data_IF_809677751526
#
_entry.id   IF_809677751526
#
_cell.length_a   1.000
_cell.length_b   1.000
_cell.length_c   1.000
_cell.angle_alpha   90.00
_cell.angle_beta   90.00
_cell.angle_gamma   90.00
#
_symmetry.space_group_name_H-M   'P 1'
#
loop_
_entity.id
_entity.type
_entity.pdbx_description
1 polymer ?
#
# COMPACT_ATOMS: atom_id res chain seq x y z
N UNK A 1 -0.62 6.99 27.62
CA UNK A 1 0.39 7.16 27.58
C UNK A 1 0.37 7.61 26.05
N UNK A 2 1.43 8.68 25.81
CA UNK A 2 1.24 8.93 24.58
C UNK A 2 3.09 8.98 23.66
N UNK A 3 2.77 8.60 22.54
CA UNK A 3 3.92 8.41 21.62
C UNK A 3 4.40 9.05 20.74
N UNK A 4 5.43 10.29 20.73
CA UNK A 4 5.47 11.20 19.82
C UNK A 4 6.50 10.60 18.72
N UNK A 5 6.24 11.14 17.87
CA UNK A 5 7.50 11.00 16.40
C UNK A 5 7.26 12.10 15.53
N UNK A 6 8.68 12.27 14.71
CA UNK A 6 8.57 13.63 14.11
C UNK A 6 7.78 13.38 12.63
N UNK A 7 8.06 11.92 11.80
CA UNK A 7 7.11 11.78 11.27
C UNK A 7 5.82 10.94 10.83
N UNK A 8 5.32 11.13 10.07
CA UNK A 8 4.27 9.79 9.73
C UNK A 8 4.68 8.38 9.60
N UNK A 9 5.90 8.45 8.74
CA UNK A 9 6.46 7.27 8.23
C UNK A 9 7.10 6.54 9.07
N UNK A 10 7.36 6.97 10.42
CA UNK A 10 8.05 6.65 11.86
C UNK A 10 6.85 5.37 12.68
N UNK A 11 5.20 5.85 12.20
CA UNK A 11 4.57 5.21 12.99
C UNK A 11 4.56 3.44 12.60
N UNK A 12 4.87 3.36 11.65
CA UNK A 12 4.87 1.89 10.91
C UNK A 12 5.28 0.79 11.76
N UNK A 13 6.68 1.27 12.13
CA UNK A 13 7.37 0.35 12.91
C UNK A 13 6.76 0.39 15.20
N UNK A 14 5.80 0.93 15.09
CA UNK A 14 5.58 1.19 16.68
C UNK A 14 4.00 0.77 16.51
N UNK A 15 3.29 0.96 15.35
CA UNK A 15 1.89 0.47 15.08
C UNK A 15 2.19 -1.22 15.22
N UNK A 16 3.32 -1.65 14.18
CA UNK A 16 3.35 -3.51 14.13
C UNK A 16 3.89 -3.64 15.73
N UNK A 17 5.05 -3.30 16.06
CA UNK A 17 5.32 -3.58 17.45
C UNK A 17 3.76 -3.56 18.76
N UNK A 18 3.34 -2.43 18.89
CA UNK A 18 2.06 -2.36 19.36
C UNK A 18 0.69 -3.41 19.20
N UNK A 19 0.63 -4.10 17.69
CA UNK A 19 0.08 -5.43 17.58
C UNK A 19 0.28 -6.66 17.52
N UNK A 20 1.82 -6.31 17.39
CA UNK A 20 2.93 -7.39 17.86
C UNK A 20 2.26 -8.30 19.51
N UNK A 21 1.96 -7.10 20.03
CA UNK A 21 1.92 -7.10 21.76
C UNK A 21 0.47 -7.26 22.12
N UNK A 22 -0.32 -6.91 21.13
CA UNK A 22 -1.72 -6.65 21.75
C UNK A 22 -1.61 -5.64 22.52
N UNK A 23 -0.82 -4.79 22.44
CA UNK A 23 -1.82 -3.29 22.68
C UNK A 23 -2.26 -2.76 22.20
N UNK A 24 -3.84 -2.15 22.44
CA UNK A 24 -4.23 -0.90 21.92
C UNK A 24 -4.14 0.34 21.71
N UNK A 25 -3.82 0.99 20.45
CA UNK A 25 -3.38 2.58 20.23
C UNK A 25 -4.71 3.29 19.19
N UNK A 26 -4.62 4.49 19.32
CA UNK A 26 -5.42 5.47 18.79
C UNK A 26 -4.28 6.72 18.19
N UNK A 27 -4.57 6.75 16.88
CA UNK A 27 -3.78 7.86 16.16
C UNK A 27 -3.84 8.86 15.81
N UNK A 28 -3.64 9.96 16.27
CA UNK A 28 -4.32 11.13 16.52
C UNK A 28 -3.73 12.26 14.99
N UNK A 29 -4.55 12.80 14.79
CA UNK A 29 -4.66 13.36 13.84
C UNK A 29 -4.11 13.01 12.16
N UNK A 30 -4.18 11.52 12.20
CA UNK A 30 -3.62 10.83 10.83
C UNK A 30 -4.11 9.42 11.19
N UNK A 31 -3.93 8.42 9.70
CA UNK A 31 -4.54 7.36 9.41
C UNK A 31 -3.80 6.02 9.85
N UNK A 32 -4.23 5.34 10.57
CA UNK A 32 -2.95 3.87 10.13
C UNK A 32 -2.04 3.61 9.03
N UNK A 33 -1.22 3.60 8.88
CA UNK A 33 -0.02 2.98 8.53
C UNK A 33 -0.34 2.57 6.83
N UNK A 34 -0.88 1.57 6.72
CA UNK A 34 -1.83 0.92 5.77
C UNK A 34 -2.91 1.48 5.37
N UNK A 35 -3.50 2.08 5.81
CA UNK A 35 -4.47 2.95 5.33
C UNK A 35 -4.46 4.02 4.32
N UNK A 36 -3.20 4.58 4.29
CA UNK A 36 -2.47 5.43 3.54
C UNK A 36 -2.79 5.65 2.05
N UNK A 37 -3.24 6.38 1.33
CA UNK A 37 -3.51 6.25 -0.02
C UNK A 37 -2.75 5.46 -0.65
N UNK A 38 -1.13 6.16 -0.69
CA UNK A 38 0.36 5.81 -1.33
C UNK A 38 0.54 4.22 -1.01
N UNK A 39 0.66 3.45 -0.12
CA UNK A 39 0.70 2.48 0.65
C UNK A 39 -0.35 1.51 -0.34
N UNK A 40 -1.80 2.07 0.15
CA UNK A 40 -2.89 1.17 -0.28
C UNK A 40 -2.73 1.19 -2.13
N UNK A 41 -2.05 2.13 -2.59
CA UNK A 41 -1.76 1.86 -4.04
C UNK A 41 -0.83 1.20 -4.25
N UNK A 42 0.07 0.77 -3.65
CA UNK A 42 1.55 -0.33 -4.02
C UNK A 42 0.87 -1.68 -3.48
N UNK A 43 0.15 -1.67 -2.36
CA UNK A 43 -0.29 -3.26 -1.40
C UNK A 43 -1.57 -3.27 -3.07
N UNK A 44 -2.04 -2.73 -3.42
CA UNK A 44 -3.28 -3.24 -4.45
C UNK A 44 -2.12 -3.72 -5.99
N UNK A 45 -1.33 -3.69 -6.18
CA UNK A 45 0.14 -4.40 -7.11
C UNK A 45 0.15 -5.00 -6.62
N UNK A 46 0.72 -5.00 -5.39
CA UNK A 46 1.12 -6.69 -5.06
C UNK A 46 0.06 -7.72 -4.78
N UNK A 47 -1.56 -7.20 -4.49
CA UNK A 47 -2.52 -8.01 -4.42
C UNK A 47 -3.03 -8.56 -5.33
N UNK A 48 -2.55 -7.94 -6.60
CA UNK A 48 -2.79 -7.97 -8.13
C UNK A 48 -1.88 -9.66 -8.55
N UNK A 49 -0.58 -9.57 -8.08
CA UNK A 49 0.38 -10.49 -9.02
C UNK A 49 -0.09 -12.23 -8.03
N UNK A 50 -0.66 -11.91 -6.74
CA UNK A 50 -1.25 -13.20 -6.04
C UNK A 50 -2.34 -13.27 -6.53
N UNK A 51 -3.34 -12.48 -6.93
CA UNK A 51 -4.81 -12.52 -7.32
C UNK A 51 -5.30 -11.51 -8.44
N UNK A 52 -4.93 -11.99 -9.32
CA UNK A 52 -5.20 -11.03 -10.67
C UNK A 52 -6.83 -10.87 -10.55
N UNK A 53 -8.06 -11.78 -9.83
CA UNK A 53 -9.67 -11.53 -9.78
C UNK A 53 -9.92 -10.53 -8.87
N UNK A 54 -8.57 -10.25 -8.10
CA UNK A 54 -9.36 -8.85 -6.98
C UNK A 54 -9.84 -7.30 -7.80
N UNK A 55 -10.81 -7.26 -7.56
CA UNK A 55 -11.39 -6.72 -8.71
C UNK A 55 -11.29 -4.91 -7.71
N UNK A 56 -11.50 -5.14 -6.82
CA UNK A 56 -10.76 -3.21 -5.91
C UNK A 56 -9.45 -3.57 -6.24
N UNK A 57 -8.48 -4.08 -5.91
CA UNK A 57 -7.00 -4.01 -6.39
C UNK A 57 -6.74 -3.42 -7.66
N UNK A 58 -7.75 -4.24 -8.41
CA UNK A 58 -7.48 -3.81 -9.97
C UNK A 58 -8.56 -2.69 -10.04
N UNK A 59 -9.00 -1.73 -10.11
CA UNK A 59 -10.04 -0.82 -10.10
C UNK A 59 -8.84 0.52 -9.47
N UNK A 60 -8.28 0.06 -8.67
CA UNK A 60 -7.33 1.25 -7.83
C UNK A 60 -6.00 1.14 -8.90
N UNK A 61 -6.04 0.50 -9.65
CA UNK A 61 -4.02 0.54 -9.67
C UNK A 61 -4.16 0.74 -11.39
N UNK A 62 -5.56 0.43 -12.76
CA UNK A 62 -5.19 0.01 -13.99
C UNK A 62 -4.89 1.47 -14.51
N UNK A 63 -5.67 3.18 -13.60
CA UNK A 63 -4.96 4.39 -14.30
C UNK A 63 -4.51 4.66 -13.58
N UNK A 64 -3.77 4.19 -12.05
CA UNK A 64 -2.42 4.68 -11.30
C UNK A 64 -1.50 3.95 -10.88
N UNK A 65 0.00 4.83 -11.58
CA UNK A 65 -0.12 5.66 -12.09
C UNK A 65 -0.46 6.44 -13.47
N UNK A 66 -1.14 7.76 -13.61
CA UNK A 66 -2.39 7.84 -15.35
C UNK A 66 -1.70 7.55 -16.20
N UNK A 67 -2.56 5.83 -16.91
CA UNK A 67 -2.16 5.61 -18.00
C UNK A 67 -3.36 6.29 -18.98
N UNK A 68 -4.12 6.67 -19.10
CA UNK A 68 -5.18 7.51 -19.75
C UNK A 68 -6.04 6.27 -20.25
N UNK A 69 -6.51 5.57 -18.68
CA UNK A 69 -7.81 4.38 -18.77
C UNK A 69 -9.18 5.23 -17.71
N UNK A 70 -9.45 6.28 -18.35
CA UNK A 70 -10.73 6.94 -17.51
C UNK A 70 -11.93 6.37 -17.39
N UNK A 71 -12.64 6.55 -16.31
CA UNK A 71 -13.34 5.84 -15.50
C UNK A 71 -15.09 4.97 -16.60
N UNK A 72 -14.92 6.25 -17.26
CA UNK A 72 -16.20 5.40 -18.48
C UNK A 72 -15.78 3.86 -18.86
N UNK A 73 -13.76 3.82 -19.00
CA UNK A 73 -13.48 2.06 -19.71
C UNK A 73 -13.52 1.34 -18.60
N UNK A 74 -13.55 2.22 -17.63
CA UNK A 74 -13.35 1.07 -16.53
C UNK A 74 -15.46 0.44 -15.96
N UNK A 75 -16.09 1.38 -16.01
CA UNK A 75 -17.47 1.11 -16.43
C UNK A 75 -17.87 0.06 -17.77
N UNK A 76 -17.48 0.01 -18.37
CA UNK A 76 -17.58 -0.96 -19.70
C UNK A 76 -17.15 -2.00 -19.03
N UNK A 77 -15.81 -2.07 -18.78
CA UNK A 77 -14.99 -3.62 -18.34
C UNK A 77 -15.85 -4.32 -16.90
N UNK A 78 -16.61 -3.36 -16.12
CA UNK A 78 -17.68 -3.64 -15.28
C UNK A 78 -18.90 -4.64 -15.69
N UNK A 79 -19.47 -3.69 -16.82
CA UNK A 79 -20.30 -4.19 -17.30
C UNK A 79 -20.34 -5.45 -18.04
N UNK A 80 -19.27 -5.15 -18.80
CA UNK A 80 -18.82 -6.84 -19.21
C UNK A 80 -18.38 -8.07 -18.90
N UNK A 81 -17.55 -7.62 -17.53
CA UNK A 81 -17.26 -9.08 -16.42
C UNK A 81 -18.63 -9.12 -15.97
N UNK A 82 -19.57 -8.98 -15.52
CA UNK A 82 -20.85 -8.93 -15.34
C UNK A 82 -21.79 -9.56 -16.23
N UNK A 83 -21.81 -9.24 -17.59
CA UNK A 83 -22.46 -10.00 -18.91
C UNK A 83 -22.05 -11.83 -19.13
N UNK A 84 -20.45 -11.45 -18.70
CA UNK A 84 -19.98 -12.81 -19.62
C UNK A 84 -19.53 -13.57 -18.28
N UNK A 85 -20.12 -13.11 -17.19
CA UNK A 85 -19.50 -13.64 -15.81
C UNK A 85 -18.41 -14.14 -15.51
N UNK A 86 -16.92 -13.44 -16.04
CA UNK A 86 -16.04 -13.19 -15.51
C UNK A 86 -15.63 -12.02 -14.25
N UNK A 87 -14.33 -12.00 -14.15
CA UNK A 87 -13.45 -11.19 -13.69
C UNK A 87 -12.87 -9.66 -14.47
N UNK A 88 -12.69 -8.49 -14.62
CA UNK A 88 -12.25 -7.50 -15.03
C UNK A 88 -11.18 -8.14 -15.72
N UNK A 89 -10.04 -8.46 -15.26
CA UNK A 89 -8.93 -8.98 -15.68
C UNK A 89 -9.13 -9.85 -16.55
N UNK A 90 -10.21 -10.96 -16.57
CA UNK A 90 -9.88 -12.24 -17.57
C UNK A 90 -10.94 -11.12 -18.94
N UNK A 91 -11.45 -10.23 -18.45
CA UNK A 91 -12.17 -9.52 -19.95
C UNK A 91 -11.35 -8.94 -20.36
N UNK A 92 -9.81 -8.81 -19.68
CA UNK A 92 -9.01 -7.57 -20.60
C UNK A 92 -8.51 -9.04 -21.31
N UNK A 93 -7.58 -10.06 -21.03
CA UNK A 93 -7.11 -10.90 -21.41
C UNK A 93 -8.18 -11.47 -22.56
N UNK A 94 -9.07 -11.11 -22.61
CA UNK A 94 -10.17 -11.82 -23.75
C UNK A 94 -10.70 -10.31 -25.19
N UNK A 95 -10.09 -9.45 -24.50
CA UNK A 95 -10.41 -8.19 -25.52
C UNK A 95 -10.80 -8.58 -26.93
N UNK A 96 -9.90 -9.42 -27.56
CA UNK A 96 -10.08 -9.54 -29.16
C UNK A 96 -11.75 -10.29 -29.35
N UNK A 97 -12.23 -10.92 -28.59
CA UNK A 97 -13.47 -11.92 -28.30
C UNK A 97 -14.59 -11.01 -27.88
N UNK A 98 -14.65 -9.68 -27.12
CA UNK A 98 -15.58 -9.42 -26.15
C UNK A 98 -15.44 -7.96 -26.63
N UNK A 99 -16.27 -7.52 -27.31
CA UNK A 99 -16.83 -6.09 -28.11
C UNK A 99 -17.53 -5.12 -27.09
N UNK A 100 -16.46 -4.62 -26.74
CA UNK A 100 -16.38 -3.49 -25.43
C UNK A 100 -16.67 -1.99 -25.85
N UNK A 101 -16.94 -1.93 -27.41
CA UNK A 101 -17.00 -0.57 -27.85
C UNK A 101 -16.49 0.60 -27.23
N UNK A 102 -14.79 0.24 -27.46
CA UNK A 102 -13.75 1.01 -26.79
C UNK A 102 -12.95 1.24 -28.03
N UNK A 103 -12.03 2.63 -28.19
CA UNK A 103 -10.87 2.62 -29.38
C UNK A 103 -10.21 2.22 -29.14
N UNK A 104 -8.92 1.49 -30.33
CA UNK A 104 -7.99 0.99 -30.56
C UNK A 104 -7.22 1.68 -29.69
N UNK A 105 -6.71 2.68 -29.27
CA UNK A 105 -5.74 3.78 -28.60
C UNK A 105 -6.42 3.02 -27.14
N UNK A 106 -7.57 3.22 -26.49
CA UNK A 106 -7.86 2.25 -25.17
C UNK A 106 -7.41 0.94 -25.11
N UNK A 107 -7.59 0.37 -26.16
CA UNK A 107 -7.37 -1.06 -26.43
C UNK A 107 -5.79 -1.47 -25.92
N UNK A 108 -5.01 -0.93 -26.78
CA UNK A 108 -3.78 -0.60 -26.59
C UNK A 108 -2.71 -0.31 -24.97
N UNK A 109 -3.63 0.61 -24.38
CA UNK A 109 -3.07 1.23 -23.17
C UNK A 109 -4.05 -0.48 -21.93
N UNK A 110 -5.13 -1.18 -22.13
CA UNK A 110 -5.14 -1.85 -21.49
C UNK A 110 -4.46 -3.03 -21.69
N UNK A 111 -4.01 -3.59 -23.03
CA UNK A 111 -3.52 -4.68 -23.41
C UNK A 111 -1.60 -4.21 -22.20
N UNK A 112 -1.43 -2.87 -22.94
CA UNK A 112 0.06 -2.67 -22.24
C UNK A 112 -0.15 -2.90 -20.55
N UNK A 113 -1.22 -2.57 -19.66
CA UNK A 113 -1.67 -2.72 -18.28
C UNK A 113 -1.34 -4.36 -18.40
N UNK A 114 -2.09 -5.30 -18.97
CA UNK A 114 -2.25 -6.60 -18.53
C UNK A 114 -0.82 -7.02 -18.95
N UNK A 115 -0.17 -6.55 -19.73
CA UNK A 115 1.44 -7.24 -20.24
C UNK A 115 2.01 -7.05 -18.94
N UNK A 116 1.89 -5.95 -18.73
CA UNK A 116 2.86 -5.25 -17.46
C UNK A 116 2.83 -5.87 -16.06
N UNK A 117 1.38 -7.06 -15.52
CA UNK A 117 1.14 -7.50 -14.61
C UNK A 117 1.28 -8.84 -14.81
N UNK A 118 1.00 -9.45 -16.15
CA UNK A 118 1.54 -10.81 -16.47
C UNK A 118 3.35 -10.95 -16.41
N UNK A 119 3.81 -9.90 -17.08
CA UNK A 119 5.40 -9.52 -16.57
C UNK A 119 5.66 -9.48 -14.87
N UNK A 120 5.31 -9.13 -14.30
CA UNK A 120 5.70 -8.99 -13.08
C UNK A 120 5.14 -10.08 -12.04
N UNK A 121 3.80 -10.69 -12.35
CA UNK A 121 4.08 -12.15 -11.95
C UNK A 121 4.83 -13.19 -12.40
N UNK A 122 5.56 -13.23 -13.89
CA UNK A 122 6.54 -14.39 -14.05
C UNK A 122 7.70 -13.46 -13.18
N UNK A 123 8.05 -12.75 -12.92
CA UNK A 123 9.13 -12.20 -11.93
C UNK A 123 9.14 -12.47 -10.92
N UNK A 124 8.13 -12.20 -10.24
CA UNK A 124 7.75 -12.97 -8.90
C UNK A 124 8.13 -14.20 -8.58
N UNK A 125 8.28 -15.04 -9.40
CA UNK A 125 8.84 -16.79 -9.06
C UNK A 125 10.25 -16.47 -9.06
N UNK A 126 11.13 -15.90 -9.46
CA UNK A 126 12.73 -15.93 -9.07
C UNK A 126 12.48 -15.05 -8.24
N UNK A 127 11.94 -13.81 -7.34
CA UNK A 127 12.53 -12.12 -6.51
C UNK A 127 11.47 -13.04 -5.35
N UNK A 128 12.35 -12.45 -3.70
CA UNK A 128 11.62 -12.04 -3.06
C UNK A 128 10.91 -11.12 -2.71
N UNK A 129 9.89 -11.00 -2.06
CA UNK A 129 9.14 -10.22 -1.92
C UNK A 129 9.18 -8.85 -1.75
N UNK A 130 10.35 -7.85 -1.13
CA UNK A 130 11.44 -6.83 -1.56
C UNK A 130 11.40 -6.61 -2.90
N UNK A 131 11.86 -7.77 -3.54
CA UNK A 131 12.54 -7.08 -4.49
C UNK A 131 11.50 -7.26 -5.67
N UNK A 132 10.27 -7.64 -5.99
CA UNK A 132 8.98 -7.44 -6.18
C UNK A 132 8.59 -6.41 -5.95
N UNK A 133 8.29 -5.93 -5.24
CA UNK A 133 7.74 -4.35 -4.56
C UNK A 133 8.50 -3.07 -5.01
N UNK A 134 10.01 -3.46 -5.32
CA UNK A 134 10.82 -2.62 -5.33
C UNK A 134 10.96 -2.22 -7.50
N UNK A 135 10.82 -3.82 -7.70
CA UNK A 135 10.34 -3.70 -9.63
C UNK A 135 9.07 -3.17 -9.69
N UNK A 136 7.95 -3.47 -8.72
CA UNK A 136 6.65 -2.78 -9.45
C UNK A 136 6.80 -1.24 -9.01
N UNK A 137 7.51 -0.81 -7.93
CA UNK A 137 7.74 0.47 -7.82
C UNK A 137 8.39 1.33 -8.72
N UNK A 138 9.37 0.94 -9.23
CA UNK A 138 10.80 1.09 -10.22
C UNK A 138 9.66 1.07 -11.82
N UNK A 139 9.28 0.06 -11.91
CA UNK A 139 8.69 0.12 -13.59
C UNK A 139 7.36 1.04 -13.78
N UNK A 140 6.58 0.88 -12.73
CA UNK A 140 5.38 1.51 -12.70
C UNK A 140 5.56 3.09 -12.46
N UNK A 141 7.07 3.64 -12.21
CA UNK A 141 7.00 5.13 -11.84
C UNK A 141 6.08 5.82 -10.71
N UNK A 142 5.58 4.94 -9.73
CA UNK A 142 4.91 5.18 -8.66
C UNK A 142 5.58 6.23 -7.83
N UNK A 143 6.76 6.56 -7.31
CA UNK A 143 7.86 7.13 -6.48
C UNK A 143 7.61 8.47 -7.80
N UNK A 144 8.39 8.49 -8.86
CA UNK A 144 8.22 9.50 -9.90
C UNK A 144 6.92 10.24 -9.62
N UNK A 145 5.37 9.37 -9.62
CA UNK A 145 4.37 9.80 -9.81
C UNK A 145 4.06 10.66 -8.52
N UNK A 146 4.27 10.37 -7.39
CA UNK A 146 3.94 10.93 -6.10
C UNK A 146 5.22 12.40 -6.40
N UNK A 147 6.35 12.24 -6.69
CA UNK A 147 7.35 13.40 -6.60
C UNK A 147 7.23 14.39 -7.42
N UNK A 148 5.95 14.57 -8.36
CA UNK A 148 5.69 15.61 -9.64
C UNK A 148 5.26 16.82 -8.64
N UNK A 149 4.89 16.59 -7.79
CA UNK A 149 4.24 18.07 -7.02
C UNK A 149 5.29 19.19 -5.90
N UNK A 150 6.00 18.19 -5.83
CA UNK A 150 7.10 18.98 -4.99
C UNK A 150 6.79 19.46 -3.73
N UNK A 151 5.79 19.25 -3.16
CA UNK A 151 5.33 19.71 -1.79
C UNK A 151 5.96 18.46 -0.66
N UNK A 152 6.06 18.87 0.53
CA UNK A 152 5.55 18.75 1.56
C UNK A 152 5.33 17.13 1.75
N UNK A 153 3.56 17.71 1.14
CA UNK A 153 3.08 16.23 1.47
C UNK A 153 3.23 15.14 0.81
N UNK A 154 3.87 15.07 -0.89
CA UNK A 154 4.63 14.35 -1.50
C UNK A 154 5.95 13.85 -1.07
N UNK A 155 6.93 14.61 -0.74
CA UNK A 155 7.73 14.18 0.22
C UNK A 155 7.67 12.98 1.33
N UNK A 156 6.50 13.23 2.19
CA UNK A 156 5.94 12.22 3.33
C UNK A 156 5.34 10.97 2.81
N UNK A 157 4.45 11.32 1.50
CA UNK A 157 4.24 9.69 0.82
C UNK A 157 5.39 9.30 0.04
N UNK A 158 6.48 9.89 -0.50
CA UNK A 158 7.74 9.11 -1.17
C UNK A 158 8.13 7.94 0.42
N UNK A 159 8.13 8.78 1.63
CA UNK A 159 9.14 8.26 2.73
C UNK A 159 8.10 6.68 3.39
N UNK A 160 6.54 7.36 3.46
CA UNK A 160 5.76 6.11 3.49
C UNK A 160 5.79 4.93 2.94
N UNK A 161 6.29 5.16 1.15
CA UNK A 161 6.21 3.89 0.13
C UNK A 161 8.04 3.37 0.79
N UNK A 162 8.90 4.12 0.86
CA UNK A 162 10.21 4.09 1.79
C UNK A 162 10.23 2.72 2.42
N UNK A 163 9.37 3.39 3.72
CA UNK A 163 8.95 2.61 5.06
C UNK A 163 7.90 1.49 4.68
N UNK A 164 7.35 1.35 4.18
CA UNK A 164 7.19 0.00 3.70
C UNK A 164 7.75 -0.94 2.64
N UNK A 165 8.32 -0.74 2.06
CA UNK A 165 9.78 -1.21 1.69
C UNK A 165 10.65 -2.00 2.80
N UNK A 166 11.01 -0.68 3.71
CA UNK A 166 11.70 -1.40 4.97
C UNK A 166 11.03 -2.65 5.93
N UNK A 167 9.34 -2.20 6.08
CA UNK A 167 9.29 -2.93 6.57
C UNK A 167 8.58 -4.52 5.55
N UNK A 168 8.92 -4.68 4.51
CA UNK A 168 8.61 -5.78 3.84
C UNK A 168 10.29 -6.42 4.19
N UNK A 169 11.33 -5.59 4.42
CA UNK A 169 12.87 -6.32 4.69
C UNK A 169 12.29 -7.43 5.89
N UNK A 170 12.27 -5.88 6.98
CA UNK A 170 12.43 -6.31 8.41
C UNK A 170 11.11 -7.86 8.31
N UNK A 171 10.00 -8.28 7.66
CA UNK A 171 9.43 -9.39 7.96
C UNK A 171 9.71 -10.58 7.30
N UNK A 172 11.14 -10.58 5.62
CA UNK A 172 11.48 -10.94 5.58
C UNK A 172 12.24 -11.62 6.54
N UNK A 173 13.53 -10.89 7.13
CA UNK A 173 14.56 -11.21 7.86
C UNK A 173 14.02 -12.24 9.13
N UNK A 174 13.07 -11.47 10.26
CA UNK A 174 12.15 -12.06 10.94
C UNK A 174 11.61 -13.45 10.57
N UNK A 175 11.32 -13.66 9.27
CA UNK A 175 10.57 -15.01 9.21
C UNK A 175 11.28 -15.99 8.91
N UNK A 176 12.85 -15.52 7.92
CA UNK A 176 13.76 -16.34 7.97
C UNK A 176 14.21 -16.86 9.03
N UNK A 177 14.85 -16.10 10.06
CA UNK A 177 15.59 -16.06 11.28
C UNK A 177 13.89 -17.41 12.26
N UNK A 178 13.05 -17.43 11.98
CA UNK A 178 12.08 -18.52 12.76
C UNK A 178 11.55 -19.46 11.67
N UNK A 179 12.36 -19.35 10.82
CA UNK A 179 12.26 -20.30 9.99
C UNK A 179 10.46 -20.35 8.88
N UNK A 180 9.70 -19.83 8.84
CA UNK A 180 8.76 -19.58 8.47
C UNK A 180 8.82 -19.10 7.33
N UNK A 181 7.33 -18.87 6.44
CA UNK A 181 7.23 -18.79 4.89
C UNK A 181 7.73 -17.09 5.07
N UNK A 182 8.51 -16.56 4.21
CA UNK A 182 8.82 -15.09 3.59
C UNK A 182 8.59 -15.12 2.57
N UNK A 183 7.53 -15.32 1.72
CA UNK A 183 7.07 -15.14 0.59
C UNK A 183 6.09 -13.62 0.68
N UNK A 184 5.91 -12.73 -0.82
CA UNK A 184 5.03 -12.26 -0.75
C UNK A 184 3.53 -12.43 -0.28
N UNK A 185 2.80 -13.53 -0.34
CA UNK A 185 1.48 -13.97 -0.03
C UNK A 185 1.64 -14.24 1.83
N UNK A 186 2.61 -14.34 2.10
CA UNK A 186 2.12 -14.40 3.90
C UNK A 186 2.59 -12.63 4.26
N UNK A 187 3.29 -12.26 3.76
CA UNK A 187 3.30 -10.82 3.63
C UNK A 187 2.19 -10.10 3.46
N UNK A 188 1.29 -9.93 2.25
CA UNK A 188 0.40 -9.36 2.55
C UNK A 188 -1.04 -10.09 3.33
N UNK A 189 -0.46 -11.34 3.62
CA UNK A 189 -1.68 -11.79 4.77
C UNK A 189 -1.55 -10.89 6.54
N UNK A 190 -0.30 -10.95 6.99
CA UNK A 190 0.02 -10.49 8.13
C UNK A 190 -0.52 -9.04 7.69
N UNK A 191 -0.32 -8.23 6.63
CA UNK A 191 -1.21 -6.60 6.42
C UNK A 191 -2.36 -6.79 6.31
N UNK A 192 -3.15 -7.63 5.68
CA UNK A 192 -4.42 -7.83 5.73
C UNK A 192 -4.82 -8.34 7.45
N UNK A 193 -4.79 -9.06 8.21
CA UNK A 193 -5.10 -8.95 9.60
C UNK A 193 -4.81 -7.71 10.37
N UNK A 194 -3.33 -7.22 9.82
CA UNK A 194 -3.12 -5.57 10.64
C UNK A 194 -4.34 -4.65 10.70
N UNK A 195 -5.33 -5.18 8.88
CA UNK A 195 -5.99 -3.55 8.39
C UNK A 195 -7.62 -4.00 9.23
N UNK A 196 -7.63 -5.09 9.37
CA UNK A 196 -8.89 -5.73 10.06
C UNK A 196 -9.16 -5.33 11.77
N UNK A 197 -7.70 -5.57 12.08
CA UNK A 197 -7.97 -5.04 13.93
C UNK A 197 -7.40 -3.81 13.49
N UNK A 198 -7.40 -2.69 13.26
CA UNK A 198 -7.55 -1.56 12.95
C UNK A 198 -9.02 -0.94 12.65
N UNK A 199 -9.74 -1.65 12.11
CA UNK A 199 -11.02 -1.26 11.88
C UNK A 199 -12.16 -2.17 12.98
N UNK A 200 -11.80 -2.84 13.71
CA UNK A 200 -12.26 -3.24 14.81
C UNK A 200 -12.68 -1.98 15.93
N UNK A 201 -11.58 -1.46 16.08
CA UNK A 201 -11.34 -0.68 17.49
C UNK A 201 -12.94 0.21 17.81
N UNK A 202 -13.94 0.02 18.23
CA UNK A 202 -15.02 0.91 18.45
C UNK A 202 -15.23 0.93 19.57
N UNK A 203 -14.31 0.75 20.93
CA UNK A 203 -14.60 1.19 22.64
C UNK A 203 -13.95 2.08 23.20
N UNK A 204 -13.88 2.40 24.00
CA UNK A 204 -12.98 3.29 24.90
C UNK A 204 -12.55 2.82 25.79
N UNK A 205 -11.58 1.78 25.31
CA UNK A 205 -10.60 1.66 26.42
C UNK A 205 -9.52 2.03 26.22
N UNK A 206 -8.50 2.35 27.22
CA UNK A 206 -6.72 2.51 27.85
C UNK A 206 -6.05 2.13 26.71
N UNK A 207 -6.00 3.17 25.93
CA UNK A 207 -5.15 2.70 24.42
C UNK A 207 -3.83 4.20 24.35
N UNK A 208 -3.17 3.57 23.96
CA UNK A 208 -1.28 4.31 23.81
C UNK A 208 -1.83 5.29 22.49
N UNK A 209 -1.74 6.50 22.74
CA UNK A 209 -2.31 7.90 21.80
C UNK A 209 -0.67 7.97 20.79
N UNK A 210 -0.94 7.91 19.24
CA UNK A 210 0.09 7.85 18.47
C UNK A 210 0.08 9.16 17.76
N UNK A 211 1.04 10.27 18.04
CA UNK A 211 0.89 11.13 16.83
C UNK A 211 2.64 12.03 16.42
N UNK A 212 2.18 12.90 15.13
CA UNK A 212 3.38 13.90 15.54
C UNK A 212 3.37 14.58 16.24
N UNK A 213 4.53 14.82 16.85
CA UNK A 213 5.60 15.93 17.72
C UNK A 213 4.06 17.42 17.27
N UNK A 214 4.02 17.87 15.95
CA UNK A 214 2.84 18.80 15.81
C UNK A 214 1.71 18.85 16.11
N UNK A 215 1.06 17.74 15.93
CA UNK A 215 -0.11 17.13 16.55
C UNK A 215 -0.59 17.38 18.61
N UNK A 216 0.74 17.20 18.71
CA UNK A 216 0.37 17.11 20.59
C UNK A 216 0.18 18.15 20.63
N UNK A 217 0.63 19.31 19.92
CA UNK A 217 0.47 20.92 20.47
C UNK A 217 -1.17 21.51 21.30
N UNK A 218 -0.96 21.29 22.86
CA UNK A 218 -2.01 21.34 23.43
C UNK A 218 -2.82 20.50 24.07
N UNK A 219 -1.66 19.33 24.00
CA UNK A 219 -2.49 17.89 24.76
C UNK A 219 -1.49 17.89 25.73
N UNK A 220 -1.96 17.31 26.73
CA UNK A 220 -1.66 17.13 27.70
C UNK A 220 -1.44 14.96 28.21
N UNK A 221 -0.47 15.14 28.81
CA UNK A 221 -0.41 13.10 29.07
C UNK A 221 0.14 12.93 29.62
N UNK A 222 0.34 11.81 31.18
CA UNK A 222 0.50 11.78 32.29
C UNK A 222 2.20 10.97 32.23
N UNK A 223 2.31 10.19 31.04
CA UNK A 223 3.21 9.73 30.35
C UNK A 223 3.80 9.92 28.78
N UNK A 224 4.94 10.38 28.75
CA UNK A 224 5.38 10.69 27.21
C UNK A 224 6.91 10.26 26.53
N UNK A 225 6.84 9.43 25.82
CA UNK A 225 7.35 8.82 24.72
C UNK A 225 7.79 9.68 23.33
N UNK A 226 8.91 9.87 23.50
CA UNK A 226 9.64 10.63 22.24
C UNK A 226 10.25 10.04 21.11
N UNK A 227 10.37 9.23 20.45
CA UNK A 227 11.29 8.44 19.63
C UNK A 227 11.14 8.81 18.48
N UNK A 228 12.35 7.95 17.87
CA UNK A 228 12.96 8.74 16.28
C UNK A 228 13.89 9.67 16.54
N UNK A 229 14.83 10.25 17.61
CA UNK A 229 15.43 10.62 18.22
C UNK A 229 17.25 11.09 17.14
N UNK A 230 17.04 10.71 15.98
CA UNK A 230 18.54 10.61 14.87
C UNK A 230 18.55 11.57 14.58
N UNK A 231 20.05 11.85 14.24
CA UNK A 231 20.81 12.73 13.50
C UNK A 231 20.26 12.68 12.65
N UNK A 232 19.89 14.19 11.71
CA UNK A 232 19.63 14.48 10.38
C UNK A 232 17.75 14.34 10.57
N UNK A 233 17.48 13.31 11.53
CA UNK A 233 15.55 13.22 11.63
C UNK A 233 15.24 14.27 11.88
N UNK A 234 15.55 14.76 13.62
CA UNK A 234 15.13 15.50 14.67
C UNK A 234 15.20 17.13 14.34
N UNK A 235 16.98 17.32 14.12
CA UNK A 235 17.66 18.36 13.55
C UNK A 235 17.91 18.59 12.29
N UNK A 236 17.03 19.15 11.69
CA UNK A 236 17.13 19.76 10.01
C UNK A 236 17.83 21.38 10.95
N UNK A 237 19.09 21.36 10.32
CA UNK A 237 19.40 23.04 11.06
C UNK A 237 19.05 23.82 9.21
#
# INVERSE_FOLDING_TARGET
>A
FAVLYRTNSQSRAIEDALRKKNIDYKIYGGISFYQRKEIKDLLSYLRMLINPNDEEALKRIINYPARGIGATTIDKLTIAANHYKKSIFDVIKNLDKIDLKINSGTKTKLQNFLNMILRFQIDMKKLNAFEVADLVIKQTKLVKDLEKDGTPEAVSKVENVQELLNGIKDFITDKIEEGEDASLTAFLEEVALATDLDADKKDDKLRVSLMSIHQSKGLEYPYVYVVGLEENLFLRQ
#
